data_IF_044579229188
#
_entry.id   IF_044579229188
#
_cell.length_a   1.000
_cell.length_b   1.000
_cell.length_c   1.000
_cell.angle_alpha   90.00
_cell.angle_beta   90.00
_cell.angle_gamma   90.00
#
_symmetry.space_group_name_H-M   'P 1'
#
loop_
_entity.id
_entity.type
_entity.pdbx_description
1 polymer ?
#
# COMPACT_ATOMS: atom_id res chain seq x y z
N UNK A 1 -27.85 20.30 67.31
CA UNK A 1 -27.15 19.98 66.85
C UNK A 1 -27.88 18.43 66.24
N UNK A 2 -28.17 18.18 64.69
CA UNK A 2 -27.79 17.24 64.24
C UNK A 2 -27.41 16.70 63.61
N UNK A 3 -26.45 15.72 63.45
CA UNK A 3 -24.98 15.28 62.31
C UNK A 3 -26.29 14.40 61.69
N UNK A 4 -25.76 14.86 59.94
CA UNK A 4 -26.22 13.96 59.32
C UNK A 4 -25.05 13.35 58.40
N UNK A 5 -25.25 11.89 58.17
CA UNK A 5 -24.15 11.11 57.68
C UNK A 5 -23.45 11.35 56.41
N UNK A 6 -22.28 11.27 56.15
CA UNK A 6 -22.31 11.24 54.41
C UNK A 6 -22.23 10.00 53.81
N UNK A 7 -23.05 10.37 52.76
CA UNK A 7 -23.45 9.24 51.60
C UNK A 7 -22.31 8.98 50.83
N UNK A 8 -21.54 7.95 50.86
CA UNK A 8 -20.50 7.39 49.58
C UNK A 8 -21.11 7.00 48.48
N UNK A 9 -21.06 7.72 47.08
CA UNK A 9 -21.50 7.15 46.07
C UNK A 9 -20.91 6.88 45.20
N UNK A 10 -20.34 5.92 45.12
CA UNK A 10 -19.18 4.85 44.49
C UNK A 10 -19.73 5.29 42.33
N UNK A 11 -19.35 5.94 42.37
CA UNK A 11 -19.18 6.27 41.19
C UNK A 11 -18.52 4.82 40.13
N UNK A 12 -19.26 4.05 39.68
CA UNK A 12 -18.67 2.55 38.54
C UNK A 12 -18.76 3.80 37.07
N UNK A 13 -17.53 4.04 36.75
CA UNK A 13 -17.61 4.48 35.48
C UNK A 13 -17.41 3.52 34.80
N UNK A 14 -18.91 3.15 33.89
CA UNK A 14 -19.18 2.48 32.67
C UNK A 14 -18.16 2.92 31.59
N UNK A 15 -17.03 2.60 31.59
CA UNK A 15 -16.16 2.90 30.00
C UNK A 15 -17.31 2.53 29.18
N UNK A 16 -17.62 2.98 28.49
CA UNK A 16 -18.98 2.82 27.09
C UNK A 16 -17.29 2.93 26.01
N UNK A 17 -17.03 1.03 26.01
CA UNK A 17 -16.78 0.97 24.55
C UNK A 17 -16.87 1.47 23.51
N UNK A 18 -16.60 2.66 23.06
CA UNK A 18 -17.16 2.71 21.67
C UNK A 18 -17.03 1.96 21.01
N UNK A 19 -18.12 1.37 20.33
CA UNK A 19 -18.88 0.19 19.63
C UNK A 19 -17.93 0.25 18.43
N UNK A 20 -17.46 -1.13 18.26
CA UNK A 20 -16.25 -1.20 16.83
C UNK A 20 -17.24 -0.71 15.97
N UNK A 21 -17.03 0.39 15.37
CA UNK A 21 -17.07 0.69 13.74
C UNK A 21 -16.94 0.20 12.78
N UNK A 22 -17.72 0.17 11.88
CA UNK A 22 -17.07 -0.59 10.25
C UNK A 22 -15.87 -0.61 9.90
N UNK A 23 -15.44 -1.01 9.32
CA UNK A 23 -13.90 -0.74 9.09
C UNK A 23 -13.32 -1.47 7.74
N UNK A 24 -12.71 -0.42 7.14
CA UNK A 24 -12.17 -1.31 5.62
C UNK A 24 -10.67 -1.66 5.78
N UNK A 25 -10.48 -2.85 5.52
CA UNK A 25 -9.09 -3.25 5.60
C UNK A 25 -8.51 -3.70 4.06
N UNK A 26 -6.78 -3.32 3.72
CA UNK A 26 -6.25 -3.19 2.52
C UNK A 26 -5.25 -4.05 2.61
N UNK A 27 -4.90 -4.88 1.24
CA UNK A 27 -2.97 -5.24 0.98
C UNK A 27 -3.35 -4.96 -0.27
N UNK A 28 -1.84 -4.84 -0.33
CA UNK A 28 -1.58 -4.80 -2.19
C UNK A 28 -0.31 -5.55 -2.83
N UNK A 29 -0.45 -5.81 -3.72
CA UNK A 29 0.41 -7.06 -4.30
C UNK A 29 1.13 -6.22 -5.48
N UNK A 30 2.23 -6.17 -6.37
CA UNK A 30 2.61 -6.00 -7.57
C UNK A 30 2.43 -7.43 -8.36
N UNK A 31 1.93 -7.09 -9.56
CA UNK A 31 1.28 -8.11 -10.68
C UNK A 31 1.70 -7.89 -11.76
N UNK A 32 2.52 -8.51 -12.54
CA UNK A 32 2.95 -8.49 -13.88
C UNK A 32 3.47 -6.64 -14.32
N UNK A 33 3.79 -6.06 -13.71
CA UNK A 33 3.42 -4.72 -13.56
C UNK A 33 2.30 -3.67 -13.22
N UNK A 34 1.28 -4.11 -12.55
CA UNK A 34 0.38 -3.43 -12.20
C UNK A 34 0.38 -3.63 -10.39
N UNK A 35 -0.41 -2.34 -10.05
CA UNK A 35 -0.36 -2.73 -8.55
C UNK A 35 -1.89 -2.94 -8.16
N UNK A 36 -1.92 -4.00 -7.57
CA UNK A 36 -3.88 -4.48 -7.28
C UNK A 36 -3.90 -4.49 -5.79
N UNK A 37 -4.80 -4.09 -5.37
CA UNK A 37 -5.45 -3.49 -4.03
C UNK A 37 -6.10 -4.50 -3.71
N UNK A 38 -6.70 -5.42 -2.50
CA UNK A 38 -7.37 -5.71 -2.22
C UNK A 38 -8.28 -5.59 -0.88
N UNK A 39 -9.59 -5.35 -1.19
CA UNK A 39 -9.90 -4.41 -0.15
C UNK A 39 -10.95 -5.95 0.79
N UNK A 40 -11.58 -5.89 2.22
CA UNK A 40 -12.28 -6.66 3.22
C UNK A 40 -12.87 -5.32 3.88
N UNK A 41 -14.07 -5.27 3.60
CA UNK A 41 -14.84 -4.25 4.22
C UNK A 41 -15.69 -5.73 5.63
N UNK A 42 -15.50 -4.82 6.95
CA UNK A 42 -16.07 -5.62 8.41
C UNK A 42 -17.13 -4.57 8.80
N UNK A 43 -18.28 -5.15 8.40
CA UNK A 43 -19.24 -4.80 9.15
C UNK A 43 -19.68 -5.04 11.13
N UNK A 44 -19.59 -4.14 11.36
CA UNK A 44 -19.79 -4.57 13.14
C UNK A 44 -20.76 -3.65 13.60
N UNK A 45 -21.51 -2.91 12.75
CA UNK A 45 -22.69 -2.50 13.19
C UNK A 45 -23.79 -3.36 13.03
N UNK A 46 -25.03 -3.36 13.54
CA UNK A 46 -26.43 -3.53 13.47
C UNK A 46 -26.96 -4.04 12.24
N UNK A 47 -26.73 -2.89 11.57
CA UNK A 47 -27.50 -3.02 9.89
C UNK A 47 -26.51 -3.58 9.23
N UNK A 48 -27.38 -3.21 7.76
CA UNK A 48 -26.57 -4.02 6.47
C UNK A 48 -25.55 -2.89 5.80
N UNK A 49 -24.99 -3.10 5.18
CA UNK A 49 -24.05 -2.01 4.01
C UNK A 49 -24.13 -3.05 2.50
N UNK A 50 -24.63 -2.14 2.09
CA UNK A 50 -24.88 -1.84 0.35
C UNK A 50 -24.00 -1.21 -0.64
N UNK A 51 -23.53 -0.16 -0.01
CA UNK A 51 -22.59 0.80 -0.28
C UNK A 51 -21.15 1.07 0.62
N UNK A 52 -20.01 0.63 -0.75
CA UNK A 52 -18.81 1.34 0.04
C UNK A 52 -17.99 1.99 -0.84
N UNK A 53 -17.51 2.85 -0.51
CA UNK A 53 -16.70 4.03 -1.24
C UNK A 53 -15.16 4.10 -0.62
N UNK A 54 -14.24 4.72 -1.63
CA UNK A 54 -12.97 4.95 -1.30
C UNK A 54 -12.47 5.53 -2.17
N UNK A 55 -11.68 6.83 -1.30
CA UNK A 55 -11.22 8.32 -1.31
C UNK A 55 -11.90 9.30 -2.04
N UNK A 56 -13.18 9.01 -1.28
CA UNK A 56 -14.30 10.55 -1.02
C UNK A 56 -14.36 10.38 0.16
N UNK A 57 -14.24 11.77 0.65
CA UNK A 57 -14.70 12.92 1.80
C UNK A 57 -15.85 13.05 1.60
N UNK A 58 -17.05 12.33 1.46
CA UNK A 58 -18.29 12.58 1.32
C UNK A 58 -18.64 12.06 2.77
N UNK A 59 -19.69 13.40 3.08
CA UNK A 59 -20.89 13.02 4.29
C UNK A 59 -21.45 11.92 4.40
N UNK A 60 -22.53 11.88 2.56
CA UNK A 60 -23.33 11.13 2.20
C UNK A 60 -23.04 10.89 0.62
N UNK A 61 -23.99 9.47 0.52
CA UNK A 61 -23.81 8.91 -0.59
C UNK A 61 -24.26 9.54 -2.15
N UNK A 62 -25.27 10.66 -1.66
CA UNK A 62 -25.86 11.56 -2.90
C UNK A 62 -25.43 13.05 -2.70
N UNK A 63 -24.35 13.07 -2.10
CA UNK A 63 -24.09 14.58 -1.87
C UNK A 63 -22.85 14.75 -2.87
N UNK A 64 -22.46 16.00 -3.02
CA UNK A 64 -21.06 16.06 -4.17
C UNK A 64 -19.92 16.04 -3.08
N UNK A 65 -19.03 15.43 -3.54
CA UNK A 65 -17.49 15.05 -2.88
C UNK A 65 -16.94 16.46 -2.68
N UNK A 66 -16.50 16.93 -1.20
CA UNK A 66 -16.00 17.89 -0.96
C UNK A 66 -14.55 17.68 -1.33
N UNK A 67 -14.35 16.59 -1.75
CA UNK A 67 -12.69 16.46 -2.50
C UNK A 67 -12.58 14.83 -2.77
N UNK A 68 -11.88 14.85 -4.00
CA UNK A 68 -11.44 13.03 -4.09
C UNK A 68 -9.86 12.98 -3.91
N UNK A 69 -9.86 11.86 -3.66
CA UNK A 69 -8.49 11.84 -3.14
C UNK A 69 -7.91 10.88 -4.02
N UNK A 70 -8.37 9.65 -5.00
CA UNK A 70 -7.36 9.54 -5.94
C UNK A 70 -6.83 9.27 -7.51
N UNK A 71 -6.12 9.59 -7.36
CA UNK A 71 -5.06 10.10 -8.30
C UNK A 71 -4.65 9.08 -9.30
N UNK A 72 -4.16 7.84 -9.70
CA UNK A 72 -4.09 6.99 -10.52
C UNK A 72 -5.58 5.75 -10.80
N UNK A 73 -5.91 6.40 -12.27
CA UNK A 73 -6.86 5.51 -12.87
C UNK A 73 -6.32 4.38 -13.31
N UNK A 74 -7.54 3.37 -13.20
CA UNK A 74 -7.22 2.16 -13.37
C UNK A 74 -7.90 2.01 -14.84
N UNK A 75 -6.25 1.45 -15.30
CA UNK A 75 -5.68 0.98 -17.02
C UNK A 75 -6.25 2.33 -17.83
N UNK A 76 -7.11 1.91 -19.01
CA UNK A 76 -7.26 2.26 -20.12
C UNK A 76 -9.46 3.39 -19.83
N UNK A 77 -9.41 3.64 -18.54
CA UNK A 77 -10.29 4.10 -18.28
C UNK A 77 -11.15 5.37 -19.15
N UNK A 78 -12.30 5.42 -19.43
CA UNK A 78 -13.15 5.90 -20.92
C UNK A 78 -14.06 6.86 -19.60
N UNK A 79 -14.88 8.02 -20.12
CA UNK A 79 -15.57 8.76 -19.95
C UNK A 79 -17.05 7.97 -20.60
N UNK A 80 -17.64 7.63 -19.43
CA UNK A 80 -19.05 6.71 -19.52
C UNK A 80 -20.35 8.27 -20.20
N UNK A 81 -20.27 8.69 -19.01
CA UNK A 81 -21.51 9.41 -18.87
C UNK A 81 -21.11 11.36 -17.65
N UNK A 82 -22.21 11.92 -17.48
CA UNK A 82 -21.94 12.82 -16.43
C UNK A 82 -23.31 13.21 -15.61
N UNK A 83 -23.48 13.32 -14.29
CA UNK A 83 -24.63 13.44 -13.47
C UNK A 83 -24.71 14.42 -12.79
N UNK A 84 -25.50 15.05 -11.58
CA UNK A 84 -25.51 15.89 -10.66
C UNK A 84 -24.03 16.07 -9.32
N UNK A 85 -23.16 14.35 -9.34
CA UNK A 85 -21.71 14.13 -8.79
C UNK A 85 -20.80 14.51 -9.62
N UNK A 86 -20.80 14.66 -10.87
CA UNK A 86 -19.59 14.73 -11.78
C UNK A 86 -19.50 13.77 -12.73
N UNK A 87 -18.74 13.38 -13.20
CA UNK A 87 -18.29 12.51 -14.36
C UNK A 87 -18.63 11.17 -14.22
N UNK A 88 -19.17 9.91 -14.67
CA UNK A 88 -18.85 9.10 -14.36
C UNK A 88 -17.97 8.27 -15.32
N UNK A 89 -16.99 7.47 -15.00
CA UNK A 89 -15.67 6.98 -16.10
C UNK A 89 -16.31 5.42 -16.04
N UNK A 90 -16.29 4.74 -17.30
CA UNK A 90 -16.43 3.46 -17.57
C UNK A 90 -14.94 2.46 -17.04
N UNK A 91 -15.29 1.83 -16.36
CA UNK A 91 -14.11 1.03 -15.75
C UNK A 91 -13.87 0.04 -16.49
N UNK A 92 -12.60 -0.47 -17.23
CA UNK A 92 -12.25 -1.38 -17.89
C UNK A 92 -12.27 -2.97 -17.60
N UNK A 93 -12.60 -3.59 -18.19
CA UNK A 93 -13.15 -4.95 -17.68
C UNK A 93 -11.66 -5.61 -16.90
N UNK A 94 -12.17 -6.07 -15.92
CA UNK A 94 -10.13 -6.53 -15.09
C UNK A 94 -9.83 -5.77 -14.42
N UNK A 95 -9.63 -4.50 -14.37
CA UNK A 95 -9.19 -3.54 -13.56
C UNK A 95 -9.98 -3.04 -12.41
N UNK A 96 -11.16 -3.67 -12.16
CA UNK A 96 -11.79 -3.58 -11.11
C UNK A 96 -12.45 -5.02 -10.66
N UNK A 97 -12.70 -5.63 -9.43
CA UNK A 97 -13.48 -6.84 -9.09
C UNK A 97 -14.03 -6.59 -7.62
N UNK A 98 -15.16 -6.98 -8.34
CA UNK A 98 -15.76 -7.11 -6.55
C UNK A 98 -16.84 -8.57 -6.56
N UNK A 99 -17.42 -8.38 -5.28
CA UNK A 99 -18.45 -9.86 -5.02
C UNK A 99 -19.44 -9.81 -5.56
N UNK A 100 -19.99 -11.38 -5.96
CA UNK A 100 -21.22 -11.30 -7.05
C UNK A 100 -22.52 -10.50 -6.60
N UNK A 101 -23.14 -9.87 -7.21
CA UNK A 101 -23.92 -8.55 -6.81
C UNK A 101 -23.67 -7.47 -6.48
N UNK A 102 -22.34 -7.37 -6.53
CA UNK A 102 -21.60 -5.92 -6.65
C UNK A 102 -21.20 -5.44 -7.87
N UNK A 103 -21.30 -3.82 -8.04
CA UNK A 103 -20.51 -3.51 -9.22
C UNK A 103 -19.89 -2.41 -8.63
N UNK A 104 -18.62 -1.90 -9.61
CA UNK A 104 -18.27 -0.72 -8.94
C UNK A 104 -18.55 0.61 -10.15
N UNK A 105 -18.59 1.37 -9.72
CA UNK A 105 -18.38 2.87 -10.84
C UNK A 105 -17.36 3.97 -10.02
N UNK A 106 -16.17 4.53 -11.06
CA UNK A 106 -16.01 5.83 -10.73
C UNK A 106 -16.12 6.96 -10.99
N UNK A 107 -15.99 7.83 -10.61
CA UNK A 107 -16.47 9.34 -10.43
C UNK A 107 -15.57 10.46 -10.22
N UNK A 108 -15.93 11.55 -11.48
CA UNK A 108 -14.90 12.60 -10.75
C UNK A 108 -15.64 13.59 -10.57
N UNK A 109 -15.04 14.45 -9.50
CA UNK A 109 -16.02 15.59 -9.36
C UNK A 109 -16.24 17.26 -9.92
N UNK A 110 -16.87 17.40 -10.19
CA UNK A 110 -16.99 19.08 -11.46
C UNK A 110 -15.89 19.89 -11.31
N UNK A 111 -15.28 20.05 -12.20
CA UNK A 111 -13.54 20.88 -11.67
C UNK A 111 -12.05 20.06 -11.42
N UNK A 112 -12.64 18.84 -11.06
CA UNK A 112 -11.61 18.34 -10.46
C UNK A 112 -11.05 17.43 -10.87
N UNK A 113 -9.30 16.86 -10.84
CA UNK A 113 -8.79 15.88 -11.46
C UNK A 113 -8.88 14.47 -10.95
N UNK A 114 -9.54 14.65 -9.22
CA UNK A 114 -9.13 13.34 -8.82
C UNK A 114 -10.08 12.66 -8.85
N UNK A 115 -10.51 11.35 -8.23
CA UNK A 115 -11.58 10.55 -8.62
C UNK A 115 -11.66 9.43 -7.02
N UNK A 116 -13.34 9.31 -6.34
CA UNK A 116 -13.41 8.30 -6.07
C UNK A 116 -14.42 6.92 -6.92
N UNK A 117 -13.96 5.75 -6.17
CA UNK A 117 -14.61 4.39 -6.59
C UNK A 117 -15.63 4.31 -5.58
N UNK A 118 -16.62 3.44 -6.31
CA UNK A 118 -18.11 3.33 -5.66
C UNK A 118 -18.24 1.63 -5.81
N UNK A 119 -18.19 0.77 -4.62
CA UNK A 119 -19.12 -0.43 -5.02
C UNK A 119 -20.24 -0.67 -4.38
N UNK A 120 -21.38 -0.49 -5.32
CA UNK A 120 -23.14 -0.79 -4.87
C UNK A 120 -23.73 -2.00 -5.17
N UNK A 121 -24.27 -2.25 -4.24
CA UNK A 121 -25.44 -3.76 -4.72
C UNK A 121 -26.53 -2.99 -4.56
N UNK A 122 -27.49 -3.53 -5.75
CA UNK A 122 -29.21 -3.49 -5.52
C UNK A 122 -29.75 -4.54 -4.85
N UNK A 123 -28.76 -5.92 -4.98
CA UNK A 123 -29.69 -7.48 -4.68
C UNK A 123 -29.52 -7.30 -2.96
N UNK A 124 -30.13 -7.56 -1.96
CA UNK A 124 -30.04 -7.08 -0.69
C UNK A 124 -29.42 -8.26 -0.36
N UNK A 125 -29.54 -9.80 -0.62
CA UNK A 125 -28.73 -10.92 -0.70
C UNK A 125 -27.33 -10.91 -0.34
N UNK A 126 -26.60 -10.23 -1.92
CA UNK A 126 -25.40 -9.72 -1.50
C UNK A 126 -24.93 -8.21 -0.67
N UNK A 127 -25.61 -7.16 -0.28
CA UNK A 127 -25.21 -6.50 1.13
C UNK A 127 -24.13 -7.24 2.43
N UNK A 128 -23.43 -6.64 2.66
CA UNK A 128 -22.68 -6.82 4.18
C UNK A 128 -23.67 -7.15 5.26
N UNK A 129 -23.81 -8.12 5.75
CA UNK A 129 -24.61 -8.67 6.81
C UNK A 129 -23.95 -7.92 7.95
N UNK A 130 -24.96 -7.53 9.19
CA UNK A 130 -24.21 -7.55 10.37
C UNK A 130 -23.49 -8.41 11.32
N UNK A 131 -22.10 -7.54 11.88
CA UNK A 131 -21.37 -8.62 12.45
C UNK A 131 -20.73 -9.29 11.58
N UNK A 132 -20.49 -9.07 9.80
CA UNK A 132 -19.70 -9.70 9.18
C UNK A 132 -18.97 -9.27 8.44
N UNK A 133 -17.74 -10.18 7.78
CA UNK A 133 -17.41 -9.14 6.76
C UNK A 133 -17.38 -9.67 5.10
N UNK A 134 -16.77 -9.06 4.13
CA UNK A 134 -16.97 -9.03 3.09
C UNK A 134 -15.67 -9.06 2.10
N UNK A 135 -15.25 -10.05 1.40
CA UNK A 135 -13.88 -9.58 0.81
C UNK A 135 -13.95 -9.87 -0.62
N UNK A 136 -13.62 -9.52 -1.52
CA UNK A 136 -13.26 -9.87 -2.86
C UNK A 136 -13.36 -8.88 -3.75
N UNK A 137 -13.44 -7.13 -3.40
CA UNK A 137 -13.07 -6.09 -3.88
C UNK A 137 -11.69 -5.92 -4.28
N UNK A 138 -11.31 -5.43 -5.63
CA UNK A 138 -9.99 -5.27 -5.41
C UNK A 138 -9.98 -3.90 -6.78
N UNK A 139 -8.80 -3.67 -7.25
CA UNK A 139 -8.48 -2.25 -8.17
C UNK A 139 -7.33 -2.66 -8.45
N UNK A 140 -6.89 -3.06 -10.13
CA UNK A 140 -5.64 -2.69 -10.64
C UNK A 140 -5.28 -1.08 -10.97
N UNK A 141 -4.13 -0.85 -10.73
CA UNK A 141 -3.53 0.17 -11.43
C UNK A 141 -2.02 -0.14 -12.06
N UNK A 142 -1.73 0.64 -12.61
CA UNK A 142 -0.71 0.80 -13.23
C UNK A 142 0.63 1.26 -12.72
N UNK A 143 0.41 2.11 -11.43
CA UNK A 143 1.30 2.42 -10.66
C UNK A 143 0.98 2.44 -9.30
N UNK A 144 1.43 2.43 -8.45
CA UNK A 144 1.08 2.58 -6.67
C UNK A 144 0.61 4.33 -7.06
N UNK A 145 -0.39 4.19 -5.82
CA UNK A 145 -1.54 5.52 -5.34
C UNK A 145 -1.41 5.17 -4.13
N UNK A 146 -0.90 6.11 -2.95
CA UNK A 146 -1.22 5.93 -1.77
C UNK A 146 -2.76 5.85 -1.13
N UNK A 147 -3.41 6.66 -1.80
CA UNK A 147 -4.79 7.26 -1.65
C UNK A 147 -5.68 5.65 -1.88
N UNK A 148 -4.97 4.08 -2.03
CA UNK A 148 -5.84 3.23 -2.15
C UNK A 148 -5.13 2.85 -0.56
N UNK A 149 -4.05 3.01 0.01
CA UNK A 149 -3.79 2.56 0.89
C UNK A 149 -3.96 2.84 2.32
N UNK A 150 -4.13 4.01 2.63
CA UNK A 150 -4.88 5.09 3.38
C UNK A 150 -5.77 6.27 3.10
N UNK A 151 -6.54 6.25 2.10
CA UNK A 151 -7.77 6.92 1.89
C UNK A 151 -8.43 7.11 2.89
N UNK A 152 -9.79 7.79 2.79
CA UNK A 152 -10.87 8.18 2.94
C UNK A 152 -11.73 6.49 2.87
N UNK A 153 -12.54 5.94 3.59
CA UNK A 153 -13.52 5.28 2.71
C UNK A 153 -14.81 5.94 3.63
N UNK A 154 -16.22 5.45 2.50
CA UNK A 154 -17.28 5.31 2.88
C UNK A 154 -18.18 4.02 3.26
N UNK A 155 -18.98 4.08 4.45
CA UNK A 155 -19.69 2.95 4.27
C UNK A 155 -21.09 3.31 4.20
N UNK A 156 -22.39 2.62 3.33
CA UNK A 156 -23.74 2.73 4.16
C UNK A 156 -24.47 2.44 3.62
N UNK A 157 -26.11 2.14 4.11
CA UNK A 157 -26.83 0.90 3.67
C UNK A 157 -27.80 2.12 2.38
N UNK A 158 -28.76 1.14 1.91
CA UNK A 158 -29.23 1.87 0.36
C UNK A 158 -30.23 3.28 0.69
N UNK A 159 -30.34 3.19 2.08
CA UNK A 159 -31.62 4.50 2.69
C UNK A 159 -30.41 5.52 2.61
N UNK A 160 -28.95 5.80 2.69
CA UNK A 160 -28.82 6.64 3.05
C UNK A 160 -28.76 6.89 4.57
N UNK A 161 -29.18 6.50 5.24
CA UNK A 161 -29.48 6.83 6.58
C UNK A 161 -28.25 6.51 7.93
N UNK A 162 -27.69 5.35 7.64
CA UNK A 162 -26.48 5.44 8.17
C UNK A 162 -25.50 5.26 7.30
N UNK A 163 -24.78 5.97 8.00
CA UNK A 163 -23.09 6.46 7.22
C UNK A 163 -21.67 6.52 8.14
N UNK A 164 -20.78 5.50 7.61
CA UNK A 164 -19.75 6.02 8.57
C UNK A 164 -18.71 5.94 7.49
N UNK A 165 -17.67 6.87 7.91
CA UNK A 165 -16.65 7.18 7.43
C UNK A 165 -15.70 6.85 8.17
N UNK A 166 -14.13 6.51 7.75
CA UNK A 166 -12.87 5.83 8.40
C UNK A 166 -11.79 5.98 7.33
N UNK A 167 -10.67 5.61 7.92
CA UNK A 167 -9.30 5.38 7.57
C UNK A 167 -9.53 3.82 6.82
N UNK A 168 -8.91 3.55 5.63
CA UNK A 168 -8.61 2.46 5.50
C UNK A 168 -6.99 2.08 6.19
N UNK A 169 -7.04 0.73 6.45
CA UNK A 169 -6.13 0.23 7.47
C UNK A 169 -5.48 -0.71 6.55
N UNK A 170 -4.23 -0.80 6.99
CA UNK A 170 -3.49 -2.09 6.08
C UNK A 170 -3.14 -3.23 6.60
N UNK A 171 -3.60 -4.35 6.02
CA UNK A 171 -4.01 -5.36 6.66
C UNK A 171 -2.50 -6.32 6.65
N UNK A 172 -1.58 -5.87 5.52
CA UNK A 172 -0.29 -6.32 5.37
C UNK A 172 0.43 -5.37 6.30
N UNK A 173 1.63 -5.67 6.99
CA UNK A 173 2.37 -5.18 7.74
C UNK A 173 3.22 -5.38 8.26
N UNK A 174 4.30 -6.91 7.12
CA UNK A 174 5.54 -7.43 6.90
C UNK A 174 6.15 -7.10 6.34
N UNK A 175 7.30 -6.23 6.25
CA UNK A 175 8.29 -6.35 5.10
C UNK A 175 8.46 -7.34 4.37
N UNK A 176 9.29 -7.32 2.90
CA UNK A 176 9.92 -8.35 2.51
C UNK A 176 10.85 -9.09 3.32
N UNK A 177 11.37 -10.08 3.05
CA UNK A 177 12.15 -10.79 3.49
C UNK A 177 13.81 -10.38 2.12
N UNK A 178 14.83 -9.69 2.86
CA UNK A 178 15.78 -9.10 1.58
C UNK A 178 16.86 -9.77 2.07
N UNK A 179 17.67 -10.37 1.00
CA UNK A 179 19.00 -11.12 1.07
C UNK A 179 20.20 -10.42 0.04
N UNK A 180 21.35 -10.21 0.58
CA UNK A 180 21.85 -9.43 -0.47
C UNK A 180 23.57 -10.03 0.22
N UNK A 181 24.23 -10.45 -1.10
CA UNK A 181 25.64 -11.58 -0.77
C UNK A 181 26.77 -10.56 -2.11
N UNK A 182 28.13 -10.37 -1.81
CA UNK A 182 28.61 -9.90 -2.64
C UNK A 182 29.82 -10.94 -2.82
N UNK A 183 30.19 -11.36 -4.26
CA UNK A 183 31.20 -12.33 -4.34
C UNK A 183 32.28 -11.05 -5.39
N UNK A 184 33.57 -11.77 -4.96
CA UNK A 184 34.44 -11.20 -5.90
C UNK A 184 34.47 -11.81 -7.09
N UNK A 185 34.71 -11.32 -8.64
CA UNK A 185 35.01 -11.77 -9.85
C UNK A 185 36.27 -11.89 -10.56
N UNK A 186 36.72 -12.73 -10.84
CA UNK A 186 38.09 -12.44 -11.61
C UNK A 186 39.37 -11.18 -10.54
N UNK A 187 40.08 -12.64 -9.90
CA UNK A 187 42.03 -11.54 -9.48
C UNK A 187 42.30 -12.46 -10.33
N UNK A 188 42.34 -11.82 -11.44
CA UNK A 188 43.45 -12.63 -13.19
C UNK A 188 43.32 -11.85 -14.35
N UNK A 189 42.11 -11.01 -14.04
CA UNK A 189 42.42 -10.34 -15.65
C UNK A 189 43.95 -9.91 -16.42
N UNK A 190 44.36 -9.78 -17.07
CA UNK A 190 45.67 -9.03 -17.28
C UNK A 190 45.66 -7.79 -17.00
N UNK A 191 44.64 -6.81 -17.03
CA UNK A 191 44.72 -5.23 -16.82
C UNK A 191 44.12 -5.14 -15.51
N UNK A 192 44.35 -6.13 -14.19
CA UNK A 192 44.09 -5.92 -12.78
C UNK A 192 42.57 -5.40 -12.70
N UNK A 193 41.58 -5.41 -12.97
CA UNK A 193 40.55 -5.02 -12.71
C UNK A 193 40.02 -6.09 -11.51
N UNK A 194 39.51 -5.49 -10.83
CA UNK A 194 38.05 -6.50 -9.61
C UNK A 194 37.00 -6.42 -10.15
N UNK A 195 36.04 -7.08 -10.45
CA UNK A 195 34.98 -7.04 -10.50
C UNK A 195 34.41 -7.65 -9.51
N UNK A 196 33.24 -6.73 -8.64
CA UNK A 196 32.36 -7.57 -7.76
C UNK A 196 30.93 -7.63 -8.44
N UNK A 197 30.33 -8.81 -7.68
CA UNK A 197 28.65 -9.33 -8.82
C UNK A 197 28.18 -9.53 -6.98
N UNK A 198 26.97 -8.75 -7.44
CA UNK A 198 26.45 -8.70 -6.51
C UNK A 198 24.93 -9.60 -6.32
N UNK A 199 24.41 -11.13 -5.37
CA UNK A 199 23.74 -11.51 -5.49
C UNK A 199 22.58 -11.16 -4.82
N UNK A 200 21.90 -10.49 -5.60
CA UNK A 200 19.85 -10.01 -4.44
C UNK A 200 19.13 -11.27 -4.23
N UNK A 201 18.60 -11.54 -3.09
CA UNK A 201 17.07 -12.46 -3.35
C UNK A 201 16.28 -11.25 -2.77
N UNK A 202 14.89 -11.36 -2.89
CA UNK A 202 13.69 -10.70 -2.10
C UNK A 202 12.87 -11.59 -2.64
N UNK A 203 11.61 -11.69 -1.25
CA UNK A 203 10.69 -12.63 -1.28
C UNK A 203 9.63 -12.14 -0.02
N UNK A 204 8.39 -11.73 -0.32
CA UNK A 204 7.45 -11.59 -0.03
C UNK A 204 6.06 -12.74 0.39
N UNK A 205 5.28 -12.55 1.47
CA UNK A 205 4.24 -13.10 1.86
C UNK A 205 3.13 -13.27 0.80
N UNK A 206 2.90 -12.17 0.78
CA UNK A 206 1.77 -10.70 0.18
C UNK A 206 2.33 -10.45 -0.81
N UNK A 207 3.45 -9.99 -1.29
CA UNK A 207 3.55 -9.23 -3.08
C UNK A 207 4.44 -10.07 -3.32
N UNK A 208 4.43 -10.94 -4.09
CA UNK A 208 4.99 -11.66 -5.28
C UNK A 208 6.43 -11.44 -6.09
N UNK A 209 6.24 -9.78 -6.60
CA UNK A 209 7.01 -9.24 -6.87
C UNK A 209 7.33 -7.54 -6.40
N UNK A 210 8.29 -7.68 -4.83
CA UNK A 210 8.13 -6.57 -4.49
C UNK A 210 9.75 -5.55 -5.01
N UNK A 211 9.30 -4.29 -5.11
CA UNK A 211 10.08 -3.62 -5.75
C UNK A 211 11.73 -3.26 -4.55
N UNK A 212 12.55 -3.90 -5.47
CA UNK A 212 13.87 -3.28 -5.25
C UNK A 212 15.02 -2.58 -5.74
N UNK A 213 15.93 -1.55 -5.07
CA UNK A 213 16.40 -0.78 -5.41
C UNK A 213 18.18 -0.76 -4.39
N UNK A 214 18.68 -0.20 -5.66
CA UNK A 214 20.41 0.19 -4.95
C UNK A 214 20.03 1.33 -4.21
N UNK A 215 20.20 1.04 -2.64
CA UNK A 215 19.99 2.60 -2.26
C UNK A 215 21.39 2.76 -1.86
N UNK A 216 22.98 2.60 -1.33
CA UNK A 216 24.07 3.22 -1.21
C UNK A 216 24.82 2.21 -1.50
N UNK A 217 26.27 2.95 -1.77
CA UNK A 217 27.35 2.30 -1.75
C UNK A 217 28.86 2.82 -1.57
N UNK A 218 29.43 2.25 -0.57
CA UNK A 218 30.60 2.89 -0.26
C UNK A 218 32.00 1.92 -0.05
N UNK A 219 33.14 2.22 -0.72
CA UNK A 219 34.09 2.15 -0.55
C UNK A 219 35.48 2.34 0.27
N UNK A 220 35.70 1.79 1.84
CA UNK A 220 36.77 2.20 2.76
C UNK A 220 37.92 1.62 2.40
N UNK A 221 39.27 2.05 3.04
CA UNK A 221 40.54 1.61 3.21
C UNK A 221 41.76 1.23 1.98
N UNK A 222 41.17 1.90 0.65
CA UNK A 222 42.00 1.83 -0.50
C UNK A 222 42.37 3.13 -0.96
N UNK A 223 43.51 3.66 -0.09
CA UNK A 223 43.90 5.08 -0.71
C UNK A 223 45.34 4.22 -2.34
N UNK A 224 45.04 4.83 -3.17
CA UNK A 224 45.67 5.03 -4.23
C UNK A 224 47.27 5.09 -3.70
N UNK A 225 47.83 3.76 -4.00
CA UNK A 225 49.28 3.25 -3.78
C UNK A 225 49.80 2.83 -2.28
N UNK A 226 48.47 2.37 -1.87
CA UNK A 226 48.96 1.76 -0.30
C UNK A 226 48.87 0.49 -0.45
N UNK A 227 49.41 -0.33 0.34
CA UNK A 227 48.81 -2.09 0.68
C UNK A 227 48.09 -2.16 1.75
N UNK A 228 46.83 -2.13 1.51
CA UNK A 228 45.90 -2.53 2.06
C UNK A 228 44.55 -3.07 2.20
N UNK A 229 43.69 -3.69 3.36
CA UNK A 229 42.55 -4.20 2.52
C UNK A 229 41.46 -3.27 2.73
N UNK A 230 40.94 -3.51 1.65
CA UNK A 230 39.87 -2.51 1.07
C UNK A 230 38.40 -2.60 1.45
N UNK A 231 37.52 -2.01 1.74
CA UNK A 231 36.13 -2.65 2.17
C UNK A 231 35.30 -2.34 1.21
N UNK A 232 34.29 -2.96 0.70
CA UNK A 232 32.97 -2.32 0.09
C UNK A 232 31.88 -2.87 0.60
N UNK A 233 30.93 -1.71 0.44
CA UNK A 233 29.86 -2.28 1.17
C UNK A 233 28.66 -1.68 0.13
N UNK A 234 27.49 -2.01 0.26
CA UNK A 234 26.37 -2.34 -0.80
C UNK A 234 25.18 -2.27 0.15
N UNK A 235 23.86 -1.42 0.19
CA UNK A 235 22.75 -1.51 0.75
C UNK A 235 21.75 -1.61 -0.26
N UNK A 236 20.84 -2.36 -0.26
CA UNK A 236 19.90 -2.35 -0.83
C UNK A 236 18.41 -2.02 -0.29
N UNK A 237 17.26 -1.87 -0.78
CA UNK A 237 16.18 -1.32 -0.14
C UNK A 237 14.97 -2.01 -0.79
N UNK A 238 14.31 -3.13 -0.65
CA UNK A 238 13.18 -3.12 -0.68
C UNK A 238 12.00 -3.12 -0.52
N UNK A 239 10.77 -2.63 -1.56
CA UNK A 239 9.68 -2.41 -1.19
C UNK A 239 8.04 -3.04 -1.75
N UNK A 240 7.53 -4.07 -0.76
CA UNK A 240 5.72 -4.28 -1.46
C UNK A 240 5.12 -3.05 -1.77
N UNK A 241 4.18 -3.75 -2.19
CA UNK A 241 3.00 -3.16 -2.83
C UNK A 241 2.03 -2.22 -1.39
N UNK A 242 2.47 -2.74 -0.91
CA UNK A 242 1.77 -2.54 0.77
C UNK A 242 2.25 -1.05 1.53
N UNK A 243 3.53 -1.10 1.00
CA UNK A 243 4.81 -0.22 1.12
C UNK A 243 5.25 -0.32 2.41
N UNK A 244 5.63 -1.45 3.00
CA UNK A 244 6.55 -2.10 3.91
C UNK A 244 8.06 -2.12 3.24
N UNK A 245 8.98 -1.91 4.56
CA UNK A 245 10.29 -1.59 3.98
C UNK A 245 11.36 -2.64 4.09
N UNK A 246 11.99 -3.27 3.76
CA UNK A 246 13.51 -3.72 4.36
C UNK A 246 14.61 -3.02 3.68
N UNK A 247 15.82 -3.14 4.60
CA UNK A 247 16.88 -2.57 3.86
C UNK A 247 17.96 -3.92 4.10
N UNK A 248 18.92 -4.37 3.42
CA UNK A 248 20.13 -5.10 3.93
C UNK A 248 21.18 -4.51 3.08
N UNK A 249 22.33 -4.55 4.24
CA UNK A 249 23.47 -4.20 3.56
C UNK A 249 25.25 -5.27 3.71
N UNK A 250 25.46 -5.53 2.06
CA UNK A 250 26.46 -6.27 2.46
C UNK A 250 27.68 -5.76 2.10
N UNK A 251 28.87 -6.59 2.88
CA UNK A 251 29.88 -6.25 3.04
C UNK A 251 30.93 -7.15 2.23
N UNK A 252 32.13 -6.54 1.90
CA UNK A 252 33.61 -7.47 1.53
C UNK A 252 34.66 -6.87 0.70
N UNK A 253 35.54 -7.84 1.47
CA UNK A 253 36.71 -7.11 1.74
C UNK A 253 37.72 -7.25 0.14
N UNK A 254 38.45 -6.14 -0.20
CA UNK A 254 38.63 -5.58 -1.30
C UNK A 254 40.58 -6.35 -1.30
N UNK A 255 41.02 -7.40 -1.95
CA UNK A 255 42.35 -7.46 -2.12
C UNK A 255 43.22 -5.88 -2.03
N UNK A 256 44.50 -5.89 -1.63
CA UNK A 256 45.17 -4.92 -0.91
C UNK A 256 45.83 -4.43 -2.74
N UNK A 257 46.03 -5.26 -3.51
CA UNK A 257 47.03 -4.85 -4.48
C UNK A 257 46.70 -4.57 -5.85
N UNK A 258 45.13 -3.80 -5.77
CA UNK A 258 44.03 -3.89 -7.06
C UNK A 258 44.86 -1.67 -7.36
N UNK A 259 45.80 -1.52 -7.78
CA UNK A 259 45.70 -0.05 -8.59
C UNK A 259 44.33 -0.28 -9.52
N UNK A 260 43.24 -0.53 -9.56
CA UNK A 260 42.00 -1.12 -11.05
C UNK A 260 40.71 -0.41 -10.34
N UNK A 261 40.10 -0.19 -11.63
CA UNK A 261 38.70 -0.05 -11.88
C UNK A 261 37.97 -1.27 -11.06
N UNK A 262 37.16 -0.62 -10.05
CA UNK A 262 36.00 -1.52 -9.35
C UNK A 262 34.89 -1.44 -10.30
N UNK A 263 34.67 -2.06 -11.07
CA UNK A 263 32.88 -2.30 -11.66
C UNK A 263 31.74 -3.10 -11.13
N UNK A 264 31.20 -2.24 -11.11
CA UNK A 264 29.44 -2.37 -10.39
C UNK A 264 28.33 -3.03 -11.17
N UNK A 265 27.43 -4.47 -10.77
CA UNK A 265 27.07 -5.37 -11.95
C UNK A 265 25.41 -3.60 -12.31
N UNK A 266 25.56 -2.96 -12.06
CA UNK A 266 24.88 -2.13 -13.07
C UNK A 266 25.40 -1.11 -13.74
N UNK A 267 26.96 -1.07 -13.95
CA UNK A 267 27.57 -0.60 -15.26
C UNK A 267 28.06 1.26 -14.17
N UNK A 268 27.77 1.09 -13.13
CA UNK A 268 28.85 2.11 -12.20
C UNK A 268 29.75 1.77 -12.06
N UNK A 269 31.10 2.74 -12.88
CA UNK A 269 32.15 2.34 -12.97
C UNK A 269 32.74 3.70 -11.93
N UNK A 270 33.33 3.43 -10.88
CA UNK A 270 34.62 4.06 -10.40
C UNK A 270 35.69 4.37 -10.64
N UNK A 271 36.35 5.65 -10.65
CA UNK A 271 37.62 5.88 -10.72
C UNK A 271 38.29 5.20 -9.37
#
# INVERSE_FOLDING_TARGET
MKRIPPFLFAFIGIAAAHAAEAEVWVRAEHRGGEVVYHYEVRNRDAGRLDHFALGCDCRRPAQPALAAQLGVLPGATTLSGDDYLGQVLAVPPGAVTAPPGWHATLRVPPGERRYWIEWRTSDQAAAVPANQGLKGFSVALPMTDRGFLSGTFLLADTAGERVRNGQVRPSDTRPPHLSVQLHLRGAGNPEGSLSVATDVSVSDDIDPEPAVHLESFAREGLKEGESGIGRLSVTYRATDASGNVSRETAEIALPGALAGVVRLPEGGILP
#
